data_IF_770198439443
#
_entry.id   IF_770198439443
#
_cell.length_a   1.000
_cell.length_b   1.000
_cell.length_c   1.000
_cell.angle_alpha   90.00
_cell.angle_beta   90.00
_cell.angle_gamma   90.00
#
_symmetry.space_group_name_H-M   'P 1'
#
loop_
_entity.id
_entity.type
_entity.pdbx_description
1 polymer ?
#
# COMPACT_ATOMS: atom_id res chain seq x y z
N UNK A 1 13.41 -8.58 34.50
CA UNK A 1 12.46 -8.03 36.01
C UNK A 1 12.14 -8.67 36.56
N UNK A 2 10.85 -9.38 36.58
CA UNK A 2 10.51 -10.14 37.34
C UNK A 2 11.30 -11.45 38.24
N UNK A 3 11.84 -11.97 36.89
CA UNK A 3 12.83 -13.34 37.49
C UNK A 3 14.30 -12.68 38.35
N UNK A 4 14.47 -11.14 38.49
CA UNK A 4 15.22 -10.43 38.90
C UNK A 4 14.77 -10.21 40.11
N UNK A 5 13.69 -9.22 39.68
CA UNK A 5 13.15 -9.19 41.68
C UNK A 5 12.72 -10.13 42.12
N UNK A 6 12.68 -11.31 41.71
CA UNK A 6 12.02 -12.31 42.89
C UNK A 6 12.98 -12.78 43.85
N UNK A 7 14.32 -12.80 43.78
CA UNK A 7 15.46 -13.14 44.30
C UNK A 7 15.70 -12.41 45.78
N UNK A 8 15.08 -10.65 45.33
CA UNK A 8 15.15 -10.51 46.72
C UNK A 8 13.73 -9.89 47.16
N UNK A 9 12.81 -9.55 46.32
CA UNK A 9 11.84 -9.16 46.75
C UNK A 9 10.29 -10.52 46.68
N UNK A 10 9.27 -10.49 47.23
CA UNK A 10 8.08 -10.83 47.48
C UNK A 10 7.25 -10.39 47.81
N UNK A 11 5.77 -10.17 46.70
CA UNK A 11 5.03 -9.67 47.17
C UNK A 11 3.65 -10.65 46.49
N UNK A 12 1.72 -10.35 46.79
CA UNK A 12 1.37 -10.99 46.36
C UNK A 12 0.90 -10.07 45.26
N UNK A 13 0.82 -10.31 43.45
CA UNK A 13 0.42 -10.46 42.65
C UNK A 13 1.97 -10.01 41.98
N UNK A 14 2.32 -9.79 42.50
CA UNK A 14 4.37 -9.30 42.19
C UNK A 14 4.32 -9.35 40.32
N UNK A 15 4.05 -10.84 40.01
CA UNK A 15 4.36 -10.36 38.60
C UNK A 15 3.57 -9.56 37.62
N UNK A 16 2.16 -9.68 38.01
CA UNK A 16 0.82 -8.73 37.40
C UNK A 16 1.66 -7.42 37.69
N UNK A 17 1.73 -6.50 38.70
CA UNK A 17 2.48 -5.41 38.82
C UNK A 17 3.33 -5.01 38.13
N UNK A 18 4.68 -6.29 38.26
CA UNK A 18 5.84 -5.63 37.13
C UNK A 18 5.23 -5.71 35.46
N UNK A 19 4.40 -6.43 35.51
CA UNK A 19 3.93 -6.54 33.98
C UNK A 19 3.42 -5.20 33.66
N UNK A 20 2.34 -4.40 34.67
CA UNK A 20 1.75 -3.25 34.44
C UNK A 20 2.25 -1.99 34.18
N UNK A 21 3.72 -1.83 35.35
CA UNK A 21 4.95 -1.58 35.40
C UNK A 21 5.55 -0.98 33.85
N UNK A 22 6.23 -2.27 33.48
CA UNK A 22 6.42 -2.72 32.29
C UNK A 22 5.67 -2.07 31.03
N UNK A 23 3.93 -2.12 31.04
CA UNK A 23 3.21 -1.73 30.38
C UNK A 23 2.72 -0.22 30.24
N UNK A 24 3.08 0.55 31.29
CA UNK A 24 3.29 1.99 31.47
C UNK A 24 4.22 2.73 30.92
N UNK A 25 5.67 1.84 30.96
CA UNK A 25 6.30 2.49 30.64
C UNK A 25 6.69 2.79 29.08
N UNK A 26 6.67 4.07 28.81
CA UNK A 26 6.56 4.46 27.46
C UNK A 26 8.30 4.32 26.10
N UNK A 27 8.62 4.34 27.25
CA UNK A 27 10.37 3.92 26.49
C UNK A 27 10.33 2.29 25.56
N UNK A 28 10.13 1.40 26.96
CA UNK A 28 9.40 0.41 26.69
C UNK A 28 9.08 0.28 25.61
N UNK A 29 7.48 0.86 25.20
CA UNK A 29 6.20 0.92 24.27
C UNK A 29 6.81 1.05 23.05
N UNK A 30 7.91 2.03 22.93
CA UNK A 30 8.32 2.59 21.70
C UNK A 30 9.75 1.86 21.32
N UNK A 31 10.02 1.51 21.85
CA UNK A 31 11.11 0.55 21.18
C UNK A 31 10.82 -1.12 21.22
N UNK A 32 10.64 -1.55 22.07
CA UNK A 32 10.12 -3.14 21.66
C UNK A 32 9.46 -3.51 20.67
N UNK A 33 10.09 -4.43 20.17
CA UNK A 33 9.49 -5.08 18.63
C UNK A 33 8.53 -6.23 19.31
N UNK A 34 6.88 -5.63 18.28
CA UNK A 34 5.98 -6.35 18.27
C UNK A 34 6.44 -7.74 18.08
N UNK A 35 5.89 -8.81 18.76
CA UNK A 35 6.13 -10.27 18.45
C UNK A 35 4.82 -10.90 18.43
N UNK A 36 3.72 -9.90 19.03
CA UNK A 36 2.64 -10.44 18.69
C UNK A 36 1.77 -10.17 17.02
N UNK A 37 0.61 -10.98 16.97
CA UNK A 37 0.06 -10.81 15.48
C UNK A 37 -1.02 -9.68 14.99
N UNK A 38 -0.33 -9.19 13.92
CA UNK A 38 -1.23 -8.05 13.55
C UNK A 38 -2.49 -7.64 14.13
N UNK A 39 -2.89 -6.12 14.24
CA UNK A 39 -4.19 -6.33 14.61
C UNK A 39 -5.07 -5.73 13.61
N UNK A 40 -6.54 -5.91 13.65
CA UNK A 40 -7.61 -6.03 12.54
C UNK A 40 -8.17 -6.89 12.17
N UNK A 41 -9.17 -7.37 11.88
CA UNK A 41 -9.66 -8.35 11.09
C UNK A 41 -9.86 -7.56 9.45
N UNK A 42 -9.53 -9.03 9.11
CA UNK A 42 -9.27 -8.27 7.04
C UNK A 42 -11.06 -8.18 7.01
N UNK A 43 -11.21 -6.82 6.48
CA UNK A 43 -12.65 -6.23 6.03
C UNK A 43 -12.71 -6.31 4.48
N UNK A 44 -13.58 -7.58 4.11
CA UNK A 44 -13.96 -8.15 2.87
C UNK A 44 -14.36 -6.65 2.18
N UNK A 45 -14.11 -5.99 0.86
CA UNK A 45 -15.07 -4.83 0.13
C UNK A 45 -16.58 -6.07 -0.51
N UNK A 46 -17.87 -5.54 0.07
CA UNK A 46 -19.21 -6.17 -0.56
C UNK A 46 -18.90 -6.20 -1.62
N UNK A 47 -19.24 -7.37 -2.24
CA UNK A 47 -19.31 -8.40 -3.59
C UNK A 47 -20.08 -7.45 -4.38
N UNK A 48 -20.11 -6.75 -5.81
CA UNK A 48 -20.95 -6.12 -6.70
C UNK A 48 -21.85 -6.81 -7.12
N UNK A 49 -23.23 -6.16 -7.02
CA UNK A 49 -24.01 -6.63 -8.00
C UNK A 49 -23.81 -7.54 -9.44
N UNK A 50 -23.66 -6.02 -10.34
CA UNK A 50 -23.61 -6.07 -11.58
C UNK A 50 -22.12 -5.87 -12.17
N UNK A 51 -21.62 -5.87 -13.37
CA UNK A 51 -20.53 -5.78 -13.46
C UNK A 51 -19.73 -3.93 -13.99
N UNK A 52 -18.86 -3.71 -13.71
CA UNK A 52 -18.63 -2.25 -14.02
C UNK A 52 -18.89 -1.27 -12.73
N UNK A 53 -20.07 -1.76 -11.84
CA UNK A 53 -20.51 -0.71 -11.11
C UNK A 53 -19.49 -0.68 -9.95
N UNK A 54 -18.52 -1.29 -9.39
CA UNK A 54 -17.18 -1.15 -8.47
C UNK A 54 -16.23 -1.95 -9.14
N UNK A 55 -15.06 -0.27 -9.41
CA UNK A 55 -13.85 -0.68 -10.27
C UNK A 55 -12.54 -0.60 -8.96
N UNK A 56 -11.73 -0.90 -9.12
CA UNK A 56 -10.29 -0.61 -8.43
C UNK A 56 -9.53 -0.12 -9.45
N UNK A 57 -8.96 1.43 -9.60
CA UNK A 57 -7.81 2.21 -10.44
C UNK A 57 -6.60 2.23 -9.16
N UNK A 58 -5.60 1.55 -9.97
CA UNK A 58 -4.20 2.02 -9.39
C UNK A 58 -3.50 2.00 -10.83
N UNK A 59 -1.94 2.71 -10.28
CA UNK A 59 -0.86 2.94 -11.06
C UNK A 59 0.41 2.48 -11.12
N UNK A 60 0.90 1.82 -12.23
CA UNK A 60 2.34 1.13 -12.60
C UNK A 60 3.05 2.49 -12.76
N UNK A 61 3.53 2.99 -11.58
CA UNK A 61 4.81 4.72 -12.13
C UNK A 61 6.02 3.94 -12.29
N UNK A 62 7.19 5.02 -12.88
CA UNK A 62 8.43 4.90 -13.28
C UNK A 62 9.03 4.03 -14.07
N UNK A 63 8.07 3.30 -14.92
CA UNK A 63 8.10 3.05 -16.07
C UNK A 63 9.73 3.25 -17.02
N UNK A 64 10.27 2.63 -17.65
CA UNK A 64 11.11 3.56 -18.96
C UNK A 64 10.29 4.08 -20.12
N UNK A 65 10.67 5.73 -19.93
CA UNK A 65 10.20 6.30 -20.84
C UNK A 65 9.97 5.77 -22.56
N UNK A 66 8.74 5.88 -23.24
CA UNK A 66 8.74 5.17 -24.77
C UNK A 66 8.95 6.41 -25.63
N UNK A 67 9.23 6.27 -26.72
CA UNK A 67 9.31 6.78 -27.92
C UNK A 67 8.16 8.05 -27.93
N UNK A 68 6.63 7.30 -27.64
CA UNK A 68 5.76 8.32 -27.25
C UNK A 68 5.58 9.34 -25.83
N UNK A 69 6.57 9.23 -25.34
CA UNK A 69 7.08 9.50 -23.93
C UNK A 69 6.07 9.62 -22.81
N UNK A 70 5.28 7.81 -23.03
CA UNK A 70 4.66 7.56 -21.97
C UNK A 70 5.68 6.72 -20.55
N UNK A 71 5.13 6.99 -19.16
CA UNK A 71 6.23 6.65 -17.84
C UNK A 71 5.60 6.01 -17.29
N UNK A 72 3.90 5.65 -16.96
CA UNK A 72 3.08 5.39 -16.03
C UNK A 72 2.18 4.39 -17.59
N UNK A 73 1.88 3.16 -16.43
CA UNK A 73 0.74 2.42 -16.99
C UNK A 73 -1.12 2.75 -15.72
N UNK A 74 -2.03 3.51 -16.19
CA UNK A 74 -2.92 3.08 -15.71
C UNK A 74 -3.74 2.04 -15.51
N UNK A 75 -4.26 1.58 -14.16
CA UNK A 75 -4.99 -0.28 -14.21
C UNK A 75 -6.19 0.31 -13.74
N UNK A 76 -7.29 -0.21 -14.82
CA UNK A 76 -8.53 -0.42 -13.98
C UNK A 76 -9.05 -1.55 -14.00
N UNK A 77 -9.51 -2.18 -13.34
CA UNK A 77 -10.25 -3.16 -12.61
C UNK A 77 -11.74 -3.68 -12.43
N UNK A 78 -12.78 -3.99 -13.07
CA UNK A 78 -13.77 -4.31 -12.55
C UNK A 78 -13.53 -5.76 -11.65
N UNK A 79 -14.36 -5.27 -10.48
CA UNK A 79 -14.63 -6.15 -9.37
C UNK A 79 -15.15 -6.92 -9.28
N UNK A 80 -16.44 -6.85 -10.14
CA UNK A 80 -17.18 -8.57 -10.16
C UNK A 80 -16.44 -9.11 -11.77
N UNK A 81 -16.43 -8.78 -12.82
CA UNK A 81 -15.80 -9.53 -14.00
C UNK A 81 -14.40 -9.62 -13.56
N UNK A 82 -13.62 -9.04 -13.31
CA UNK A 82 -12.40 -8.26 -12.92
C UNK A 82 -11.37 -8.48 -14.79
N UNK A 83 -12.30 -7.87 -15.44
CA UNK A 83 -11.79 -7.28 -16.69
C UNK A 83 -11.11 -5.84 -16.46
N UNK A 84 -9.91 -5.81 -17.35
CA UNK A 84 -8.90 -4.87 -16.82
C UNK A 84 -8.49 -4.01 -17.97
N UNK A 85 -8.69 -2.90 -18.00
CA UNK A 85 -8.22 -2.45 -18.71
C UNK A 85 -6.32 -1.48 -18.12
N UNK A 86 -5.19 -1.56 -19.35
CA UNK A 86 -3.89 -1.17 -18.82
C UNK A 86 -3.98 0.28 -19.88
N UNK A 87 -4.02 1.41 -19.65
CA UNK A 87 -4.13 2.35 -20.43
C UNK A 87 -2.76 3.36 -20.27
N UNK A 88 -1.61 3.61 -21.05
CA UNK A 88 -0.82 3.95 -20.95
C UNK A 88 -0.67 5.59 -20.70
N UNK A 89 -0.35 6.26 -19.49
CA UNK A 89 -0.57 7.55 -19.39
C UNK A 89 0.94 7.92 -18.88
N UNK A 90 1.40 9.74 -18.88
CA UNK A 90 2.50 10.46 -18.74
C UNK A 90 2.34 10.81 -17.01
N UNK A 91 3.24 10.76 -16.33
CA UNK A 91 3.09 11.08 -14.92
C UNK A 91 3.31 12.66 -14.78
N UNK A 92 3.17 13.60 -16.23
CA UNK A 92 3.15 14.76 -16.19
C UNK A 92 1.41 15.35 -16.69
N UNK A 93 0.63 14.17 -16.76
CA UNK A 93 -0.67 14.63 -17.35
C UNK A 93 -1.60 14.94 -16.34
N UNK A 94 -2.09 16.00 -16.28
CA UNK A 94 -2.99 17.22 -15.82
C UNK A 94 -4.40 16.17 -15.55
N UNK A 95 -5.12 16.24 -14.03
CA UNK A 95 -5.91 15.67 -13.78
C UNK A 95 -7.27 15.92 -14.65
N UNK A 96 -7.36 16.84 -15.43
CA UNK A 96 -8.36 16.91 -16.36
C UNK A 96 -8.20 16.21 -17.84
N UNK A 97 -6.72 15.66 -18.59
CA UNK A 97 -6.46 14.86 -18.89
C UNK A 97 -6.46 13.47 -18.56
N UNK A 98 -6.41 13.22 -17.22
CA UNK A 98 -6.85 11.69 -17.45
C UNK A 98 -8.38 11.46 -16.79
N UNK A 99 -9.19 12.20 -16.81
CA UNK A 99 -10.70 12.88 -16.66
C UNK A 99 -10.83 12.57 -18.12
N UNK A 100 -10.54 13.07 -18.80
CA UNK A 100 -10.89 12.92 -20.40
C UNK A 100 -10.54 11.13 -20.84
N UNK A 101 -9.63 11.29 -20.82
CA UNK A 101 -9.21 9.59 -21.25
C UNK A 101 -9.97 8.92 -20.35
N UNK A 102 -10.22 8.89 -19.12
CA UNK A 102 -11.30 8.00 -18.33
C UNK A 102 -12.58 8.08 -18.74
N UNK A 103 -13.32 9.02 -19.40
CA UNK A 103 -14.38 8.88 -20.43
C UNK A 103 -14.33 8.05 -21.09
N UNK A 104 -13.14 8.46 -22.01
CA UNK A 104 -13.02 7.70 -23.72
C UNK A 104 -12.72 6.48 -23.42
N UNK A 105 -12.33 5.85 -22.32
CA UNK A 105 -11.77 4.48 -22.02
C UNK A 105 -12.63 3.80 -21.03
N UNK A 106 -13.13 4.55 -19.95
CA UNK A 106 -14.08 3.27 -19.42
C UNK A 106 -15.65 3.52 -19.79
N UNK A 107 -15.31 4.97 -19.52
CA UNK A 107 -16.95 5.48 -19.43
C UNK A 107 -17.99 5.35 -20.72
N UNK A 108 -17.18 5.59 -21.61
CA UNK A 108 -18.05 5.34 -23.41
C UNK A 108 -18.43 3.87 -23.33
N UNK A 109 -17.46 3.02 -23.06
CA UNK A 109 -17.32 1.29 -23.01
C UNK A 109 -18.39 0.47 -21.73
N UNK A 110 -18.27 1.03 -20.77
CA UNK A 110 -18.92 0.19 -19.73
C UNK A 110 -20.02 1.60 -18.76
N UNK A 111 -20.14 2.31 -19.07
CA UNK A 111 -20.73 3.61 -18.60
C UNK A 111 -19.91 3.75 -17.06
N UNK A 112 -20.85 4.29 -16.27
CA UNK A 112 -20.60 5.28 -14.98
C UNK A 112 -20.60 4.52 -13.90
N UNK A 113 -19.05 4.31 -13.23
CA UNK A 113 -19.69 3.28 -12.11
C UNK A 113 -20.12 3.79 -10.94
N UNK A 114 -20.48 2.94 -9.61
CA UNK A 114 -20.82 3.47 -8.52
C UNK A 114 -19.95 3.98 -7.73
N UNK A 115 -19.42 3.07 -7.80
CA UNK A 115 -17.97 2.89 -6.64
C UNK A 115 -16.35 3.06 -7.16
N UNK A 116 -15.66 3.70 -7.19
CA UNK A 116 -14.44 3.43 -7.16
C UNK A 116 -13.55 3.49 -6.17
N UNK A 117 -12.46 2.21 -6.11
CA UNK A 117 -11.49 2.19 -5.04
C UNK A 117 -9.98 2.50 -5.97
N UNK A 118 -9.46 3.47 -4.67
CA UNK A 118 -8.22 3.53 -5.55
C UNK A 118 -7.33 3.95 -4.24
N UNK A 119 -5.77 4.38 -4.73
CA UNK A 119 -4.93 4.54 -3.37
C UNK A 119 -5.11 5.90 -3.65
N UNK A 120 -3.76 6.86 -2.92
CA UNK A 120 -4.07 8.40 -2.63
C UNK A 120 -3.00 8.64 -3.26
N UNK A 121 -2.85 8.49 -4.10
CA UNK A 121 -1.62 9.10 -5.60
C UNK A 121 -2.86 10.57 -5.49
N UNK A 122 -1.72 11.69 -5.76
CA UNK A 122 -2.19 12.72 -5.72
C UNK A 122 -3.26 13.01 -6.87
N UNK A 123 -3.03 12.77 -8.11
CA UNK A 123 -3.94 12.50 -9.30
C UNK A 123 -5.26 12.00 -8.51
N UNK A 124 -5.62 11.31 -8.12
CA UNK A 124 -7.08 10.76 -7.50
C UNK A 124 -7.60 11.55 -6.15
N UNK A 125 -6.33 12.26 -5.50
CA UNK A 125 -6.88 12.79 -4.10
C UNK A 125 -6.93 14.59 -5.19
N UNK A 126 -6.81 14.73 -5.82
CA UNK A 126 -7.20 16.43 -6.30
C UNK A 126 -8.24 16.60 -6.19
N UNK A 127 -8.38 18.36 -6.07
CA UNK A 127 -10.42 18.43 -6.26
C UNK A 127 -10.68 17.97 -7.07
N UNK A 128 -9.85 18.88 -7.92
CA UNK A 128 -11.04 18.50 -9.73
C UNK A 128 -11.43 17.16 -10.21
N UNK A 129 -10.48 16.21 -9.29
CA UNK A 129 -11.00 14.61 -9.72
C UNK A 129 -12.03 14.55 -8.55
N UNK A 130 -11.56 14.75 -7.91
CA UNK A 130 -13.16 14.67 -6.87
C UNK A 130 -14.40 15.05 -7.18
N UNK A 131 -14.61 16.39 -7.77
CA UNK A 131 -15.82 17.02 -8.11
C UNK A 131 -16.13 16.28 -9.76
N UNK A 132 -14.91 15.92 -10.06
CA UNK A 132 -15.33 15.59 -11.51
C UNK A 132 -16.13 14.02 -11.62
N UNK A 133 -15.38 13.38 -9.93
CA UNK A 133 -16.60 11.84 -10.00
C UNK A 133 -17.35 12.39 -9.18
N UNK A 134 -17.91 12.85 -8.50
CA UNK A 134 -19.51 13.26 -7.94
C UNK A 134 -20.23 14.00 -8.57
N UNK A 135 -19.81 14.81 -9.98
CA UNK A 135 -20.54 15.42 -10.47
C UNK A 135 -20.84 13.98 -11.55
N UNK A 136 -20.41 12.80 -11.65
CA UNK A 136 -20.76 12.20 -12.19
C UNK A 136 -21.91 11.17 -11.34
N UNK A 137 -21.94 10.91 -9.99
CA UNK A 137 -22.33 10.54 -8.86
C UNK A 137 -21.71 8.97 -8.92
N UNK A 138 -20.44 8.84 -9.14
CA UNK A 138 -19.59 8.25 -8.78
C UNK A 138 -19.13 8.60 -7.20
N UNK A 139 -18.93 7.35 -6.09
CA UNK A 139 -18.48 7.58 -4.80
C UNK A 139 -16.98 6.97 -5.08
N UNK A 140 -16.25 8.26 -4.40
CA UNK A 140 -14.86 7.25 -4.34
C UNK A 140 -13.98 6.92 -2.82
N UNK A 141 -13.79 5.56 -3.13
CA UNK A 141 -13.55 5.19 -1.64
C UNK A 141 -11.87 4.87 -2.10
N UNK A 142 -10.88 6.21 -1.06
CA UNK A 142 -9.63 5.97 -1.08
C UNK A 142 -8.99 4.93 -0.02
N UNK A 143 -7.59 3.71 -0.29
CA UNK A 143 -7.41 3.30 0.42
C UNK A 143 -6.90 4.34 1.67
N UNK A 144 -6.67 3.72 3.09
CA UNK A 144 -6.28 4.04 3.62
C UNK A 144 -4.21 4.29 2.98
N UNK A 145 -3.73 5.45 3.75
CA UNK A 145 -2.00 4.83 3.28
C UNK A 145 -1.48 4.24 3.34
N UNK A 146 -1.87 2.85 4.28
CA UNK A 146 -0.64 2.16 5.25
C UNK A 146 -1.46 0.77 4.55
N UNK A 147 -2.71 0.95 4.12
CA UNK A 147 -3.29 -0.96 3.91
C UNK A 147 -3.49 -1.11 2.49
N UNK A 148 -2.44 -1.60 1.69
CA UNK A 148 -2.37 -2.26 0.12
C UNK A 148 -3.12 -3.60 0.27
N UNK A 149 -3.53 -4.29 1.46
CA UNK A 149 -4.67 -5.41 1.40
C UNK A 149 -5.67 -5.27 1.34
N UNK A 150 -6.70 -4.30 1.41
CA UNK A 150 -7.55 -4.28 0.97
C UNK A 150 -7.85 -4.02 -0.36
N UNK A 151 -6.78 -4.11 -1.27
CA UNK A 151 -6.64 -4.14 -2.84
C UNK A 151 -5.92 -5.19 -2.84
N UNK A 152 -5.97 -5.90 -2.24
CA UNK A 152 -4.75 -7.70 -2.84
C UNK A 152 -5.08 -7.98 -3.70
N UNK A 153 -6.34 -7.34 -4.43
CA UNK A 153 -6.74 -7.99 -6.10
C UNK A 153 -6.10 -7.13 -7.05
N UNK A 154 -5.92 -5.56 -6.66
CA UNK A 154 -4.60 -5.00 -7.28
C UNK A 154 -3.30 -5.70 -7.48
N UNK A 155 -3.04 -5.97 -6.84
CA UNK A 155 -1.81 -6.23 -6.43
C UNK A 155 -1.42 -6.89 -7.06
N UNK A 156 -2.12 -8.36 -7.57
CA UNK A 156 -1.92 -9.75 -8.19
C UNK A 156 -1.92 -9.15 -9.58
N UNK A 157 -2.92 -8.35 -9.97
CA UNK A 157 -2.91 -7.83 -11.26
C UNK A 157 -2.20 -7.04 -11.59
N UNK A 158 -1.55 -6.49 -10.90
CA UNK A 158 -0.22 -5.78 -11.30
C UNK A 158 1.32 -6.43 -11.80
N UNK A 159 0.96 -7.43 -10.69
CA UNK A 159 2.22 -8.65 -10.42
C UNK A 159 2.14 -9.41 -12.21
N UNK A 160 0.66 -9.67 -12.25
CA UNK A 160 0.42 -10.37 -13.76
C UNK A 160 1.24 -9.62 -14.50
N UNK A 161 0.78 -8.51 -14.58
CA UNK A 161 0.91 -7.31 -15.60
C UNK A 161 2.40 -7.07 -15.87
N UNK A 162 3.07 -6.99 -14.45
CA UNK A 162 4.51 -6.72 -14.81
C UNK A 162 5.56 -7.71 -15.52
N UNK A 163 4.93 -9.12 -14.51
CA UNK A 163 5.89 -10.24 -15.40
C UNK A 163 4.91 -10.72 -17.24
N UNK A 164 4.10 -10.68 -17.22
CA UNK A 164 3.82 -10.05 -18.61
C UNK A 164 4.62 -9.35 -19.91
N UNK A 165 4.48 -8.10 -19.18
CA UNK A 165 5.23 -6.65 -20.32
C UNK A 165 6.37 -7.07 -19.80
N UNK A 166 7.20 -8.14 -18.73
CA UNK A 166 8.61 -8.07 -18.56
C UNK A 166 9.31 -9.26 -19.98
N UNK A 167 8.12 -10.39 -20.30
CA UNK A 167 8.40 -11.13 -20.76
C UNK A 167 8.46 -10.74 -22.78
N UNK A 168 7.27 -9.90 -22.72
CA UNK A 168 7.00 -9.58 -24.16
C UNK A 168 8.62 -8.56 -24.49
N UNK A 169 9.22 -7.91 -23.44
CA UNK A 169 9.81 -7.16 -23.78
C UNK A 169 11.21 -8.22 -24.05
N UNK A 170 11.87 -9.26 -23.09
CA UNK A 170 12.74 -9.96 -23.50
C UNK A 170 12.64 -10.59 -24.70
N UNK A 171 11.33 -11.36 -25.37
CA UNK A 171 10.87 -11.68 -26.49
C UNK A 171 11.20 -11.24 -28.00
N UNK A 172 10.46 -10.28 -27.55
CA UNK A 172 10.25 -9.31 -28.85
C UNK A 172 10.66 -8.17 -28.90
N UNK A 173 11.76 -7.37 -28.13
CA UNK A 173 12.12 -6.36 -28.39
C UNK A 173 11.04 -5.49 -27.70
N UNK A 174 11.37 -3.82 -28.43
CA UNK A 174 10.28 -3.34 -28.55
C UNK A 174 10.10 -2.19 -27.11
N UNK A 175 9.39 -1.12 -27.56
CA UNK A 175 8.45 -0.93 -26.49
C UNK A 175 7.25 -0.58 -25.59
N UNK A 176 7.48 -0.81 -24.46
CA UNK A 176 6.36 -1.67 -23.34
C UNK A 176 4.79 -1.27 -23.83
N UNK A 177 4.85 0.20 -24.20
CA UNK A 177 3.27 0.72 -24.83
C UNK A 177 3.07 -0.14 -25.88
N UNK A 178 3.46 -0.55 -26.90
CA UNK A 178 3.28 -0.91 -28.01
C UNK A 178 2.62 -2.69 -28.10
N UNK A 179 3.15 -3.15 -26.53
CA UNK A 179 2.52 -4.59 -26.50
C UNK A 179 1.37 -4.18 -25.48
N UNK A 180 1.06 -2.97 -24.82
CA UNK A 180 0.06 -2.61 -23.64
C UNK A 180 -1.24 -3.42 -24.17
N UNK A 181 -1.95 -3.34 -25.67
CA UNK A 181 -3.24 -4.12 -26.04
C UNK A 181 -3.48 -5.54 -25.98
N UNK A 182 -2.06 -5.99 -26.54
CA UNK A 182 -1.84 -7.31 -26.02
C UNK A 182 -1.77 -8.10 -24.96
N UNK A 183 -1.05 -7.36 -24.13
CA UNK A 183 -1.36 -7.84 -22.59
C UNK A 183 -2.31 -7.86 -21.80
N UNK A 184 -3.19 -6.98 -22.01
CA UNK A 184 -4.74 -6.56 -22.00
C UNK A 184 -5.73 -7.46 -22.40
N UNK A 185 -5.36 -8.06 -23.69
CA UNK A 185 -6.21 -8.97 -24.17
C UNK A 185 -5.55 -10.43 -23.76
N UNK A 186 -4.49 -10.29 -23.24
CA UNK A 186 -4.15 -11.91 -22.99
C UNK A 186 -4.34 -11.92 -21.40
N UNK A 187 -4.37 -10.76 -20.22
CA UNK A 187 -4.85 -10.89 -19.21
C UNK A 187 -6.46 -11.10 -18.99
N UNK A 188 -7.10 -10.49 -20.06
CA UNK A 188 -8.83 -10.68 -20.22
C UNK A 188 -9.21 -12.14 -20.44
N UNK A 189 -8.03 -12.80 -21.34
CA UNK A 189 -8.69 -14.22 -21.54
C UNK A 189 -7.78 -15.29 -20.96
N UNK A 190 -7.32 -14.90 -19.94
CA UNK A 190 -6.58 -16.09 -18.87
C UNK A 190 -7.79 -16.51 -17.99
N UNK A 191 -7.51 -17.57 -17.88
CA UNK A 191 -8.42 -17.99 -16.97
C UNK A 191 -7.75 -17.69 -14.72
N UNK A 192 -9.10 -17.93 -14.61
CA UNK A 192 -8.68 -16.58 -13.27
C UNK A 192 -9.49 -17.68 -12.30
N UNK A 193 -8.66 -18.45 -11.19
CA UNK A 193 -9.61 -19.20 -9.98
C UNK A 193 -10.63 -18.43 -9.39
N UNK A 194 -10.64 -17.44 -9.08
CA UNK A 194 -11.99 -16.71 -8.20
C UNK A 194 -12.91 -16.78 -9.09
N UNK A 195 -12.96 -16.54 -10.38
CA UNK A 195 -14.06 -16.70 -11.29
C UNK A 195 -14.22 -18.32 -11.58
N UNK A 196 -13.29 -19.07 -12.25
CA UNK A 196 -13.60 -20.30 -12.49
C UNK A 196 -14.01 -20.47 -14.42
N UNK A 197 -13.12 -18.83 -14.91
CA UNK A 197 -13.10 -18.77 -16.44
C UNK A 197 -12.68 -17.53 -16.49
N UNK A 198 -12.39 -17.01 -17.62
CA UNK A 198 -11.69 -15.96 -18.19
C UNK A 198 -12.49 -15.11 -17.85
N UNK A 199 -12.18 -13.33 -17.40
CA UNK A 199 -12.72 -12.09 -17.36
C UNK A 199 -13.94 -11.86 -18.72
N UNK A 200 -12.99 -12.23 -20.29
CA UNK A 200 -13.81 -11.55 -20.86
C UNK A 200 -15.07 -12.66 -21.38
N UNK A 201 -15.30 -14.15 -20.46
CA UNK A 201 -16.21 -14.83 -20.90
C UNK A 201 -17.86 -14.11 -19.99
N UNK A 202 -16.69 -14.12 -18.62
CA UNK A 202 -17.90 -13.25 -17.66
C UNK A 202 -18.02 -11.72 -17.92
N UNK A 203 -17.59 -10.70 -18.68
CA UNK A 203 -18.19 -9.27 -19.08
C UNK A 203 -19.07 -9.52 -20.38
N UNK A 204 -18.51 -10.79 -21.29
CA UNK A 204 -19.39 -10.73 -22.44
C UNK A 204 -20.48 -12.15 -22.46
N UNK A 205 -20.38 -12.84 -21.80
CA UNK A 205 -21.19 -13.81 -21.66
C UNK A 205 -20.78 -15.00 -23.07
N UNK A 206 -19.98 -14.82 -23.68
CA UNK A 206 -18.73 -15.81 -24.37
C UNK A 206 -17.76 -15.72 -24.33
N UNK A 207 -17.26 -17.62 -25.06
CA UNK A 207 -15.91 -17.20 -25.16
C UNK A 207 -15.18 -16.32 -26.25
N UNK A 208 -14.20 -15.94 -25.97
CA UNK A 208 -13.36 -15.49 -26.88
C UNK A 208 -12.71 -16.30 -28.03
N UNK A 209 -12.73 -15.19 -29.42
CA UNK A 209 -12.05 -16.14 -30.26
C UNK A 209 -10.82 -15.57 -30.28
N UNK A 210 -9.74 -16.53 -30.49
CA UNK A 210 -8.47 -16.34 -30.73
C UNK A 210 -8.52 -16.86 -31.93
N UNK A 211 -6.78 -16.56 -32.05
CA UNK A 211 -6.27 -17.27 -33.22
C UNK A 211 -5.88 -18.79 -33.29
N UNK A 212 -6.16 -19.29 -32.02
CA UNK A 212 -6.13 -20.71 -31.65
C UNK A 212 -7.01 -21.47 -30.94
N UNK A 213 -8.26 -20.81 -30.68
CA UNK A 213 -9.99 -21.03 -30.50
C UNK A 213 -10.84 -20.46 -31.05
N UNK A 214 -11.23 -21.03 -32.39
CA UNK A 214 -12.02 -20.74 -33.40
C UNK A 214 -13.39 -21.11 -33.13
N UNK A 215 -14.09 -20.62 -31.98
CA UNK A 215 -15.71 -20.72 -31.47
C UNK A 215 -16.32 -20.49 -32.83
N UNK A 216 -17.64 -21.23 -33.30
CA UNK A 216 -18.25 -21.19 -33.91
C UNK A 216 -19.20 -20.01 -34.33
N UNK A 217 -18.89 -19.36 -35.77
CA UNK A 217 -19.61 -18.60 -36.18
C UNK A 217 -21.00 -18.40 -36.96
N UNK A 218 -21.66 -17.70 -35.83
CA UNK A 218 -23.27 -17.69 -36.37
C UNK A 218 -24.00 -17.07 -34.80
N UNK A 219 -24.63 -17.12 -35.14
CA UNK A 219 -26.36 -17.01 -33.83
C UNK A 219 -26.40 -18.12 -33.35
N UNK A 220 -25.91 -18.73 -32.15
CA UNK A 220 -26.90 -19.31 -31.23
C UNK A 220 -28.07 -19.50 -31.58
N UNK A 221 -28.76 -20.06 -31.82
CA UNK A 221 -30.18 -20.46 -32.26
C UNK A 221 -30.65 -19.60 -30.85
N UNK A 222 -31.37 -18.22 -31.05
CA UNK A 222 -31.79 -17.10 -30.31
C UNK A 222 -32.59 -17.75 -28.96
N UNK A 223 -32.35 -18.24 -28.40
CA UNK A 223 -33.36 -19.13 -27.40
C UNK A 223 -33.80 -17.90 -26.36
N UNK A 224 -34.80 -16.84 -26.34
CA UNK A 224 -35.41 -16.33 -25.90
C UNK A 224 -35.16 -16.09 -24.26
N UNK A 225 -35.97 -15.79 -23.55
CA UNK A 225 -35.54 -15.36 -21.94
C UNK A 225 -34.58 -16.33 -21.26
N UNK A 226 -34.11 -17.45 -21.79
CA UNK A 226 -33.22 -17.93 -21.46
C UNK A 226 -32.04 -17.86 -21.12
N UNK A 227 -31.43 -17.21 -22.48
CA UNK A 227 -30.20 -16.76 -22.07
C UNK A 227 -29.59 -15.39 -21.01
N UNK A 228 -30.59 -14.36 -21.28
CA UNK A 228 -30.57 -13.45 -19.58
C UNK A 228 -30.64 -14.09 -18.43
N UNK A 229 -31.96 -15.41 -18.25
CA UNK A 229 -31.70 -16.65 -17.46
C UNK A 229 -30.58 -17.09 -16.89
N UNK A 230 -29.84 -17.45 -17.81
CA UNK A 230 -28.53 -17.88 -18.20
C UNK A 230 -27.47 -17.37 -17.07
N UNK A 231 -27.66 -15.99 -18.11
CA UNK A 231 -26.26 -14.83 -17.67
C UNK A 231 -26.54 -14.49 -15.91
N UNK A 232 -27.78 -14.31 -15.62
CA UNK A 232 -28.15 -14.08 -14.26
C UNK A 232 -27.57 -15.14 -13.51
N UNK A 233 -27.93 -16.30 -13.64
CA UNK A 233 -27.42 -17.82 -13.05
C UNK A 233 -26.18 -17.80 -13.11
N UNK A 234 -25.15 -17.25 -14.02
CA UNK A 234 -24.04 -17.41 -13.79
C UNK A 234 -23.12 -16.22 -13.14
N UNK A 235 -23.93 -14.99 -13.21
CA UNK A 235 -23.51 -14.07 -12.30
C UNK A 235 -23.47 -14.30 -10.92
N UNK A 236 -24.78 -15.17 -10.00
CA UNK A 236 -25.10 -15.85 -9.17
C UNK A 236 -24.30 -16.78 -8.33
N UNK A 237 -23.22 -17.79 -9.85
CA UNK A 237 -22.35 -18.63 -9.37
C UNK A 237 -20.96 -18.03 -9.08
N UNK A 238 -20.99 -16.66 -9.87
CA UNK A 238 -19.49 -15.94 -10.29
C UNK A 238 -19.38 -14.68 -8.60
N UNK A 239 -20.27 -14.72 -7.86
CA UNK A 239 -20.61 -13.94 -7.11
C UNK A 239 -20.72 -15.10 -5.77
N UNK A 240 -20.74 -15.59 -5.72
CA UNK A 240 -21.02 -17.46 -4.56
C UNK A 240 -18.80 -17.80 -4.84
N UNK A 241 -18.77 -17.71 -5.93
CA UNK A 241 -17.33 -18.10 -6.01
C UNK A 241 -16.26 -17.05 -5.46
N UNK A 242 -16.47 -15.96 -5.49
CA UNK A 242 -15.91 -14.75 -5.33
C UNK A 242 -16.23 -14.50 -4.03
N UNK A 243 -17.38 -14.66 -2.93
CA UNK A 243 -17.17 -14.92 -1.18
C UNK A 243 -16.99 -15.86 -1.21
N UNK A 244 -16.51 -16.98 -1.94
CA UNK A 244 -15.90 -18.39 -1.15
C UNK A 244 -14.63 -17.87 -1.07
N UNK A 245 -13.97 -17.22 -2.22
CA UNK A 245 -12.92 -16.85 -2.39
C UNK A 245 -12.21 -16.01 -0.95
N UNK A 246 -13.28 -14.74 -1.32
CA UNK A 246 -13.08 -13.62 0.10
C UNK A 246 -13.06 -14.34 1.87
N UNK A 247 -13.93 -14.99 2.32
CA UNK A 247 -14.03 -15.58 2.82
C UNK A 247 -13.15 -16.78 3.35
N UNK A 248 -12.32 -17.38 2.50
CA UNK A 248 -11.16 -18.38 2.49
C UNK A 248 -9.68 -17.08 2.54
N UNK A 249 -9.75 -16.12 2.43
CA UNK A 249 -8.59 -15.04 2.65
C UNK A 249 -8.77 -14.62 4.16
N UNK A 250 -10.07 -14.04 3.93
CA UNK A 250 -10.14 -13.86 5.69
C UNK A 250 -10.13 -14.48 6.32
N UNK A 251 -10.65 -15.82 6.44
CA UNK A 251 -10.04 -17.00 7.16
C UNK A 251 -8.54 -17.80 7.42
N UNK A 252 -7.73 -17.13 6.63
CA UNK A 252 -6.69 -17.97 6.44
C UNK A 252 -5.72 -15.81 7.30
N UNK A 253 -5.91 -14.63 7.22
CA UNK A 253 -5.80 -13.27 7.70
C UNK A 253 -5.79 -13.76 8.69
N UNK A 254 -7.13 -13.95 9.21
CA UNK A 254 -7.41 -13.28 10.59
C UNK A 254 -7.23 -14.59 11.46
N UNK A 255 -7.17 -15.84 11.17
CA UNK A 255 -5.86 -16.53 11.95
C UNK A 255 -4.63 -15.87 12.58
N UNK A 256 -4.39 -15.15 11.70
CA UNK A 256 -2.75 -14.45 12.01
C UNK A 256 -3.04 -13.63 12.42
N UNK A 257 -4.11 -12.43 13.47
CA UNK A 257 -4.80 -11.13 13.57
C UNK A 257 -5.28 -11.46 15.21
N UNK A 258 -5.16 -10.20 15.34
CA UNK A 258 -6.09 -10.26 16.64
C UNK A 258 -6.87 -9.05 16.61
N UNK A 259 -8.28 -9.25 17.07
CA UNK A 259 -8.96 -8.30 17.35
C UNK A 259 -8.89 -6.96 19.03
N UNK A 260 -8.72 -6.25 18.07
CA UNK A 260 -8.32 -5.11 18.88
C UNK A 260 -9.25 -3.50 18.32
N UNK A 261 -10.02 -3.61 19.39
CA UNK A 261 -10.55 -2.70 19.16
C UNK A 261 -10.50 -0.93 20.00
N UNK A 262 -10.18 0.46 19.89
CA UNK A 262 -9.70 1.22 20.34
C UNK A 262 -11.32 1.76 20.74
N UNK A 263 -11.22 3.05 21.41
CA UNK A 263 -12.40 3.82 22.07
C UNK A 263 -11.72 5.48 21.75
N UNK A 264 -12.78 6.21 21.46
CA UNK A 264 -12.27 7.54 21.33
C UNK A 264 -11.79 8.16 22.73
N UNK A 265 -10.52 8.95 22.52
CA UNK A 265 -10.19 9.50 23.93
C UNK A 265 -9.00 8.13 24.34
N UNK A 266 -9.16 7.27 23.63
CA UNK A 266 -7.60 6.32 24.24
C UNK A 266 -6.48 6.88 23.34
N UNK A 267 -5.67 6.92 24.20
CA UNK A 267 -4.36 7.02 23.61
C UNK A 267 -3.33 5.53 22.94
N UNK A 268 -2.43 6.05 21.68
CA UNK A 268 -2.50 5.16 21.18
C UNK A 268 -0.96 5.43 20.47
N UNK A 269 0.05 5.00 20.32
CA UNK A 269 1.23 4.58 19.41
C UNK A 269 1.34 4.36 17.95
N UNK A 270 1.97 5.55 17.49
CA UNK A 270 2.16 4.57 15.72
C UNK A 270 3.60 4.80 15.53
N UNK A 271 2.64 3.27 14.53
CA UNK A 271 3.98 2.67 13.75
C UNK A 271 5.28 3.51 12.69
N UNK A 272 6.19 3.53 12.94
CA UNK A 272 6.68 3.93 11.81
C UNK A 272 7.88 3.48 11.28
N UNK A 273 8.70 3.49 10.08
CA UNK A 273 9.70 2.80 9.31
C UNK A 273 10.62 3.90 8.90
N UNK A 274 11.80 3.17 9.46
CA UNK A 274 13.11 4.29 8.85
C UNK A 274 13.17 4.06 7.17
N UNK A 275 13.59 5.16 6.31
CA UNK A 275 13.49 4.76 5.16
C UNK A 275 14.41 3.83 5.04
N UNK A 276 14.39 3.24 3.41
CA UNK A 276 15.65 3.02 2.72
C UNK A 276 15.88 3.92 1.50
N UNK A 277 16.70 4.49 2.12
CA UNK A 277 17.59 5.73 1.36
C UNK A 277 18.67 5.36 1.71
N UNK A 278 19.96 4.97 0.43
CA UNK A 278 21.30 4.78 0.56
C UNK A 278 21.36 3.34 1.52
N UNK A 279 22.41 2.33 0.89
CA UNK A 279 22.40 0.80 0.62
C UNK A 279 23.55 1.14 2.43
N UNK A 280 23.66 1.61 3.34
CA UNK A 280 24.64 1.55 4.08
C UNK A 280 24.86 -0.40 4.55
N UNK A 281 25.79 -0.14 4.60
CA UNK A 281 26.79 -1.96 5.19
C UNK A 281 25.63 -2.45 6.03
N UNK A 282 24.88 -3.53 5.25
CA UNK A 282 24.44 -4.72 6.01
C UNK A 282 24.23 -4.84 7.48
N UNK A 283 24.19 -3.77 8.34
CA UNK A 283 23.87 -3.45 9.41
C UNK A 283 23.12 -2.62 10.07
N UNK A 284 21.77 -2.63 10.09
CA UNK A 284 20.81 -1.98 10.30
C UNK A 284 20.62 -0.85 10.89
N UNK A 285 19.76 0.04 10.86
CA UNK A 285 19.19 1.20 11.50
C UNK A 285 18.54 0.23 13.07
N UNK A 286 19.02 -0.14 13.75
CA UNK A 286 18.34 -1.23 15.08
C UNK A 286 18.12 -0.73 16.46
N UNK A 287 18.51 0.90 16.37
CA UNK A 287 18.21 1.41 17.52
C UNK A 287 17.31 2.62 17.16
N UNK A 288 16.51 2.89 16.14
CA UNK A 288 15.28 3.73 15.97
C UNK A 288 14.19 3.55 17.13
N UNK A 289 13.51 4.68 17.19
CA UNK A 289 12.25 4.14 17.61
C UNK A 289 11.36 3.58 16.74
N UNK A 290 10.43 2.14 17.09
CA UNK A 290 9.58 1.72 16.21
C UNK A 290 8.18 2.03 15.78
N UNK A 291 7.91 2.95 16.95
CA UNK A 291 6.83 3.99 17.35
C UNK A 291 6.83 5.24 17.84
N UNK A 292 5.95 6.07 17.75
CA UNK A 292 5.82 7.30 18.21
C UNK A 292 4.86 8.13 18.79
N UNK A 293 4.52 9.31 19.35
CA UNK A 293 3.18 9.45 20.02
C UNK A 293 3.81 9.23 21.79
N UNK A 294 2.66 9.01 22.85
CA UNK A 294 1.49 9.02 22.18
C UNK A 294 0.17 10.18 21.64
N UNK A 295 -0.57 9.42 20.69
CA UNK A 295 -1.73 10.66 19.94
C UNK A 295 -2.91 10.02 20.44
N UNK A 296 -3.60 11.17 20.68
CA UNK A 296 -5.17 10.64 21.17
C UNK A 296 -6.52 10.37 19.74
N UNK A 297 -6.61 9.37 20.21
CA UNK A 297 -7.82 8.82 19.31
C UNK A 297 -9.24 10.47 19.06
N UNK A 298 -9.35 10.55 17.95
CA UNK A 298 -10.14 11.83 18.22
C UNK A 298 -11.81 11.25 17.40
N UNK A 299 -11.85 9.89 16.21
CA UNK A 299 -12.78 9.60 15.85
C UNK A 299 -12.60 8.01 15.66
N UNK A 300 -13.75 7.22 15.41
CA UNK A 300 -13.34 5.79 14.73
C UNK A 300 -14.70 6.30 13.19
N UNK A 301 -13.40 6.22 12.16
CA UNK A 301 -13.78 6.22 10.97
C UNK A 301 -14.38 5.10 10.44
N UNK A 302 -14.10 3.76 10.72
CA UNK A 302 -14.92 2.50 10.66
C UNK A 302 -14.16 1.31 11.22
N UNK A 303 -14.66 -0.05 11.90
CA UNK A 303 -14.27 -1.32 12.01
C UNK A 303 -12.62 -1.00 12.25
N UNK A 304 -12.11 -0.76 11.68
CA UNK A 304 -10.56 -1.35 11.59
C UNK A 304 -9.62 0.06 11.30
N UNK A 305 -10.35 1.54 11.09
CA UNK A 305 -9.65 3.15 11.00
C UNK A 305 -10.24 3.88 11.57
N UNK A 306 -8.99 4.61 11.85
CA UNK A 306 -9.09 5.48 13.90
C UNK A 306 -8.47 6.81 13.30
N UNK A 307 -8.64 8.03 13.57
CA UNK A 307 -8.60 9.48 13.19
C UNK A 307 -7.85 9.68 14.66
N UNK A 308 -6.19 9.85 14.65
CA UNK A 308 -5.98 10.33 15.52
C UNK A 308 -5.45 11.99 15.40
N UNK A 309 -5.40 12.61 16.94
CA UNK A 309 -4.98 14.34 17.30
C UNK A 309 -3.78 14.15 16.72
N UNK A 310 -3.10 14.53 15.64
CA UNK A 310 -1.56 14.47 15.26
C UNK A 310 -1.39 16.03 15.78
N UNK A 311 -0.52 16.39 16.10
CA UNK A 311 0.49 17.68 16.21
C UNK A 311 0.93 18.07 14.70
N UNK A 312 1.09 19.74 14.70
CA UNK A 312 1.52 20.78 13.85
C UNK A 312 2.54 20.17 12.86
N UNK A 313 3.30 19.08 13.67
CA UNK A 313 4.79 19.24 13.07
C UNK A 313 4.46 18.09 12.27
N UNK A 314 3.42 17.31 12.66
CA UNK A 314 3.06 15.86 11.35
C UNK A 314 1.64 16.51 10.85
N UNK A 315 1.12 17.63 10.92
CA UNK A 315 0.17 17.90 10.06
C UNK A 315 0.34 17.62 8.02
N UNK A 316 1.67 17.21 7.73
CA UNK A 316 1.40 17.22 6.35
C UNK A 316 1.41 15.48 5.99
N UNK A 317 1.05 14.56 7.20
CA UNK A 317 0.46 13.20 7.24
C UNK A 317 -1.30 13.25 7.37
N UNK A 318 -1.86 12.62 6.78
CA UNK A 318 -3.36 11.91 6.85
C UNK A 318 -3.32 11.77 8.12
N UNK A 319 -3.93 11.83 8.98
CA UNK A 319 -4.43 12.08 10.43
C UNK A 319 -5.63 10.76 10.48
N UNK A 320 -5.89 9.99 9.47
CA UNK A 320 -6.52 8.48 9.81
C UNK A 320 -5.69 7.56 9.57
N UNK A 321 -5.67 6.70 10.50
CA UNK A 321 -4.77 5.50 10.26
C UNK A 321 -5.45 3.71 10.30
N UNK A 322 -5.05 2.70 9.56
CA UNK A 322 -5.55 2.01 10.00
C UNK A 322 -4.74 1.18 11.57
N UNK A 323 -5.90 0.04 12.22
CA UNK A 323 -5.35 -0.15 13.57
C UNK A 323 -4.31 -0.70 13.85
N UNK A 324 -4.08 -1.64 12.66
CA UNK A 324 -2.32 -2.36 12.38
C UNK A 324 -1.51 -1.47 12.72
N UNK A 325 -1.44 -0.25 12.47
CA UNK A 325 -0.29 0.86 12.69
C UNK A 325 -0.52 1.27 13.93
N UNK A 326 -1.67 1.19 14.70
CA UNK A 326 -1.80 1.10 16.34
C UNK A 326 -1.41 0.68 17.30
N UNK A 327 -1.03 0.89 18.29
CA UNK A 327 -0.49 0.63 19.36
C UNK A 327 -1.29 1.26 20.52
N UNK A 328 -2.01 0.49 21.72
CA UNK A 328 -2.52 0.55 23.20
C UNK A 328 -1.45 1.17 23.71
N UNK A 329 -1.45 2.53 24.24
CA UNK A 329 -0.66 3.49 25.31
C UNK A 329 -1.10 3.61 25.89
N UNK A 330 -0.48 2.98 27.51
CA UNK A 330 -0.90 2.88 28.79
C UNK A 330 -0.14 3.86 29.72
N UNK A 331 0.56 4.93 28.98
CA UNK A 331 1.47 5.64 29.62
C UNK A 331 0.32 6.84 30.11
N UNK A 332 0.40 7.03 31.53
CA UNK A 332 -0.01 8.40 31.97
C UNK A 332 -0.15 9.96 30.94
N UNK A 333 -1.12 10.44 30.88
CA UNK A 333 -1.19 11.83 30.07
C UNK A 333 0.17 12.77 30.26
N UNK A 334 0.56 12.82 31.39
CA UNK A 334 2.20 13.78 31.44
C UNK A 334 3.36 13.04 31.14
N UNK A 335 3.23 12.08 30.60
CA UNK A 335 4.32 11.28 30.02
C UNK A 335 4.61 11.67 27.95
N UNK A 336 4.09 12.91 28.40
CA UNK A 336 4.77 13.95 26.82
C UNK A 336 5.96 13.72 26.50
N UNK A 337 6.75 12.64 25.55
CA UNK A 337 7.83 13.24 24.80
C UNK A 337 7.93 14.18 23.73
N UNK A 338 8.56 15.46 23.56
CA UNK A 338 8.60 16.30 22.69
C UNK A 338 8.94 15.56 21.57
N UNK A 339 8.28 15.37 20.65
CA UNK A 339 8.45 14.80 19.05
C UNK A 339 9.69 16.05 18.60
N UNK A 340 10.97 15.59 18.85
CA UNK A 340 12.25 16.51 18.74
C UNK A 340 12.48 16.20 17.03
N UNK A 341 11.99 17.10 15.86
CA UNK A 341 12.51 17.59 14.77
C UNK A 341 12.60 15.99 13.97
N UNK A 342 11.68 15.43 13.92
CA UNK A 342 11.26 13.97 13.09
C UNK A 342 10.47 14.57 12.29
N UNK A 343 11.17 15.22 10.71
CA UNK A 343 10.61 14.86 9.59
C UNK A 343 9.79 13.86 9.00
N UNK A 344 9.04 13.34 8.95
CA UNK A 344 8.20 12.16 8.48
C UNK A 344 7.61 12.45 7.03
N UNK A 345 7.77 11.59 6.29
CA UNK A 345 7.21 11.78 5.20
C UNK A 345 6.05 11.64 4.63
N UNK A 346 4.96 11.35 3.94
CA UNK A 346 3.65 11.12 3.73
C UNK A 346 3.40 9.41 3.71
N UNK A 347 4.58 8.89 3.57
CA UNK A 347 5.13 7.58 4.35
C UNK A 347 5.31 6.74 5.43
N UNK A 348 5.39 7.21 6.45
CA UNK A 348 5.59 7.26 7.73
C UNK A 348 7.32 6.88 8.01
N UNK A 349 7.67 7.41 6.86
CA UNK A 349 9.47 7.46 7.02
C UNK A 349 10.12 8.80 7.56
N UNK A 350 11.05 8.77 8.21
CA UNK A 350 11.77 10.26 9.02
C UNK A 350 13.27 10.20 8.35
N UNK A 351 13.63 11.19 7.98
CA UNK A 351 14.70 11.60 7.38
C UNK A 351 15.89 11.98 8.75
N UNK A 352 17.08 11.20 8.85
CA UNK A 352 18.18 11.52 9.23
C UNK A 352 19.18 12.44 8.53
N UNK A 353 19.13 13.61 9.29
CA UNK A 353 19.64 14.85 8.08
C UNK A 353 21.17 14.44 8.56
N UNK A 354 22.40 14.20 7.80
CA UNK A 354 23.48 14.96 8.30
C UNK A 354 24.02 16.17 8.40
N UNK A 355 24.69 16.34 9.42
CA UNK A 355 24.90 17.77 10.31
C UNK A 355 26.60 18.17 9.59
N UNK A 356 27.74 17.50 9.94
CA UNK A 356 28.71 17.70 9.80
C UNK A 356 29.71 16.43 9.20
N UNK A 357 30.86 16.59 8.39
CA UNK A 357 31.68 15.45 8.59
C UNK A 357 32.92 16.33 9.58
N UNK A 358 33.41 15.07 10.60
CA UNK A 358 33.59 15.09 11.60
C UNK A 358 34.78 14.77 11.30
N UNK A 359 35.36 13.87 10.87
CA UNK A 359 37.11 13.37 10.66
C UNK A 359 36.74 12.24 9.38
N UNK A 360 38.27 12.10 8.87
CA UNK A 360 38.09 11.26 7.62
C UNK A 360 39.54 10.17 7.58
N UNK A 361 39.03 8.96 6.73
CA UNK A 361 40.18 7.83 7.14
C UNK A 361 40.04 6.89 5.91
N UNK A 362 41.07 6.02 5.38
CA UNK A 362 41.29 5.46 4.65
C UNK A 362 41.38 3.87 4.97
N UNK A 363 40.22 3.36 5.06
CA UNK A 363 40.57 1.86 5.00
C UNK A 363 40.91 1.18 3.99
N UNK A 364 41.85 0.55 3.89
CA UNK A 364 42.82 -0.58 3.44
C UNK A 364 42.32 -1.97 3.49
N UNK A 365 41.48 -2.70 2.57
CA UNK A 365 41.29 -3.89 2.86
C UNK A 365 42.11 -4.84 1.54
N UNK A 366 41.79 -6.25 1.56
CA UNK A 366 42.80 -6.82 0.46
C UNK A 366 43.16 -6.42 -0.78
N UNK A 367 42.50 -6.04 -1.13
CA UNK A 367 42.66 -5.98 -2.95
C UNK A 367 41.68 -4.12 -3.14
N UNK A 368 41.38 -3.66 -1.96
CA UNK A 368 40.88 -1.96 -2.55
C UNK A 368 41.04 -1.16 -1.16
N UNK A 369 41.29 0.18 -1.45
CA UNK A 369 40.92 1.08 -0.85
C UNK A 369 39.56 2.35 -0.98
N UNK A 370 39.22 2.12 0.03
CA UNK A 370 37.90 2.85 0.35
C UNK A 370 38.11 4.21 1.45
N UNK A 371 37.86 4.96 0.80
CA UNK A 371 37.86 6.70 1.69
C UNK A 371 36.74 6.36 2.58
N UNK A 372 36.41 6.33 3.98
CA UNK A 372 35.31 6.75 4.76
C UNK A 372 35.31 8.35 5.37
N UNK A 373 34.13 8.46 5.44
CA UNK A 373 33.68 10.29 5.96
C UNK A 373 33.00 9.98 8.10
N UNK A 374 33.63 10.36 8.72
CA UNK A 374 32.64 10.06 10.04
C UNK A 374 31.48 11.27 9.82
N UNK A 375 30.51 10.94 9.58
CA UNK A 375 29.23 12.04 9.92
C UNK A 375 28.48 12.10 10.94
N UNK A 376 28.17 13.35 11.32
CA UNK A 376 27.73 13.36 12.43
C UNK A 376 26.42 13.71 12.13
N UNK A 377 24.74 13.12 12.48
CA UNK A 377 23.85 12.88 12.33
C UNK A 377 23.05 14.26 13.40
N UNK A 378 21.65 14.54 12.86
CA UNK A 378 21.09 15.00 13.83
C UNK A 378 20.10 14.41 14.31
N UNK A 379 19.81 14.31 15.75
CA UNK A 379 19.11 14.03 16.71
C UNK A 379 19.25 11.92 17.24
N UNK A 380 20.56 11.76 17.28
CA UNK A 380 20.71 10.96 17.57
C UNK A 380 21.28 10.96 19.25
N UNK A 381 20.27 9.75 19.98
CA UNK A 381 20.54 9.64 21.48
C UNK A 381 21.82 8.48 21.67
N UNK A 382 23.25 8.38 21.56
CA UNK A 382 24.43 7.74 21.74
C UNK A 382 25.37 8.32 20.77
N UNK A 383 25.83 7.60 19.78
CA UNK A 383 27.67 8.40 19.10
C UNK A 383 26.47 8.80 18.30
N UNK A 384 27.08 10.12 18.15
CA UNK A 384 26.24 11.16 17.11
C UNK A 384 26.92 11.44 15.99
N UNK A 385 27.96 10.05 15.79
CA UNK A 385 28.59 9.93 14.45
C UNK A 385 28.82 8.80 14.14
N UNK A 386 28.92 8.91 12.91
CA UNK A 386 28.89 6.84 11.84
C UNK A 386 29.90 6.80 11.31
N UNK A 387 31.27 6.06 10.46
CA UNK A 387 31.95 6.05 9.57
C UNK A 387 31.37 5.46 8.31
N UNK A 388 31.05 6.60 7.14
CA UNK A 388 30.29 6.39 5.30
C UNK A 388 31.20 6.38 4.73
N UNK A 389 31.29 5.59 3.31
CA UNK A 389 31.84 5.87 2.30
C UNK A 389 31.88 7.53 1.77
N UNK A 390 32.82 7.64 1.96
CA UNK A 390 33.54 9.29 1.35
C UNK A 390 32.43 9.55 -0.38
N UNK A 391 32.36 8.65 -1.57
CA UNK A 391 31.84 8.63 -2.80
C UNK A 391 30.38 8.57 -2.76
N UNK A 392 29.82 7.52 -1.16
CA UNK A 392 28.06 8.13 -1.28
C UNK A 392 27.59 8.91 -0.77
N UNK A 393 28.29 9.43 0.30
CA UNK A 393 28.04 10.93 1.09
C UNK A 393 28.34 12.03 0.03
N UNK A 394 29.79 12.16 -0.96
CA UNK A 394 29.25 13.09 -1.80
C UNK A 394 28.39 12.94 -3.02
N UNK A 395 28.03 11.48 -2.91
CA UNK A 395 26.56 11.72 -4.02
C UNK A 395 25.60 12.16 -3.60
N UNK A 396 25.13 11.79 -2.51
CA UNK A 396 23.85 11.80 -1.79
C UNK A 396 23.83 13.34 -0.93
N UNK A 397 24.80 13.65 0.04
CA UNK A 397 25.13 14.84 0.29
C UNK A 397 26.14 15.85 0.28
N UNK A 398 26.35 16.03 -0.66
CA UNK A 398 27.45 16.85 -1.44
C UNK A 398 27.40 18.21 -0.58
N UNK A 399 26.45 18.91 -0.38
CA UNK A 399 26.82 20.24 0.23
C UNK A 399 27.70 19.72 2.20
N UNK A 400 27.42 18.67 2.57
CA UNK A 400 28.86 18.58 3.03
C UNK A 400 30.21 18.57 2.97
N UNK A 401 30.55 18.31 1.85
CA UNK A 401 32.07 18.25 1.08
C UNK A 401 32.42 19.80 0.53
N UNK A 402 31.29 20.40 0.54
CA UNK A 402 31.53 21.88 0.22
C UNK A 402 32.18 22.91 1.25
N UNK A 403 33.41 23.26 1.28
CA UNK A 403 34.36 24.56 1.46
C UNK A 403 35.18 24.80 0.95
#
# INVERSE_FOLDING_TARGET
MYRDLRVNYWWPGMKRDIVKYVEKCLTCAQVKAEHQKLYGKLQPLEIPMWKWEHITMDLITKLPKTRNGYDTIWVIVDRLSKSAHFIPIKETYSSKKMAEIYVKEVVSRHGVPVTIVSDRDTRFTSHFWKNFQEELGTRLLLSTAYHPQTDGQSERTIQTLEDMLRACIIDFGGSWDDYLPLAEFSYNNSYHSSLGMPPFEVLYGRKCRTPVCWGEVGPRELASKKVVKVTNERIDQIRAHLKAAQDRQKSYADKRRRPIEFQVGDFVLLKVSPWKGVIRFRKRGKLSPRFIGPFKIIARIGEVAYRLELPEELSGIHNTFHVSYLRKCLADESAYVPLEDLVIDDKLNYIEKPVAILDRKVKQLRNKTINQVMVQWKNRRGSDATWESEDEMRKFYPFLFGV
#
